data_IF_186160159851
#
_entry.id   IF_186160159851
#
_cell.length_a   1.000
_cell.length_b   1.000
_cell.length_c   1.000
_cell.angle_alpha   90.00
_cell.angle_beta   90.00
_cell.angle_gamma   90.00
#
_symmetry.space_group_name_H-M   'P 1'
#
loop_
_entity.id
_entity.type
_entity.pdbx_description
1 polymer ?
#
# COMPACT_ATOMS: atom_id res chain seq x y z
N UNK A 1 2.67 -9.16 -3.83
CA UNK A 1 3.55 -7.95 -3.37
C UNK A 1 3.92 -7.15 -4.52
N UNK A 2 3.24 -5.39 -4.51
CA UNK A 2 3.88 -4.54 -5.80
C UNK A 2 5.17 -4.24 -4.83
N UNK A 3 6.25 -4.46 -5.30
CA UNK A 3 7.69 -3.94 -5.13
C UNK A 3 7.99 -4.76 -3.07
N UNK A 4 8.64 -3.88 -2.74
CA UNK A 4 8.89 -4.27 -1.17
C UNK A 4 8.38 -3.30 -0.01
N UNK A 5 7.10 -2.68 -0.90
CA UNK A 5 6.43 -1.87 0.12
C UNK A 5 4.63 -1.77 0.06
N UNK A 6 4.25 -2.33 -1.15
CA UNK A 6 3.04 -2.37 -1.00
C UNK A 6 2.46 -3.71 -0.90
N UNK A 7 1.39 -4.15 0.06
CA UNK A 7 0.94 -5.24 -0.21
C UNK A 7 -0.70 -5.10 -0.73
N UNK A 8 -1.19 -6.14 -1.90
CA UNK A 8 -2.67 -5.69 -1.98
C UNK A 8 -2.88 -7.32 -2.08
N UNK A 9 -4.36 -7.52 -1.82
CA UNK A 9 -4.95 -9.32 -1.53
C UNK A 9 -5.84 -8.81 -2.32
N UNK A 10 -6.04 -9.11 -3.51
CA UNK A 10 -7.19 -9.75 -4.10
C UNK A 10 -8.50 -10.29 -3.38
N UNK A 11 -9.75 -9.86 -4.02
CA UNK A 11 -10.84 -10.88 -3.11
C UNK A 11 -11.45 -11.27 -4.20
N UNK A 12 -11.14 -13.01 -4.06
CA UNK A 12 -11.33 -13.94 -5.29
C UNK A 12 -13.18 -14.35 -4.84
N UNK A 13 -13.71 -13.89 -3.44
CA UNK A 13 -14.68 -14.54 -3.08
C UNK A 13 -16.35 -13.93 -3.24
N UNK A 14 -17.27 -14.23 -4.00
CA UNK A 14 -18.68 -13.60 -3.72
C UNK A 14 -19.11 -13.18 -2.51
N UNK A 15 -18.77 -13.50 -1.39
CA UNK A 15 -19.18 -13.28 0.07
C UNK A 15 -18.17 -11.91 0.15
N UNK A 16 -16.96 -11.78 -0.27
CA UNK A 16 -15.98 -10.71 0.05
C UNK A 16 -15.23 -11.20 1.19
N UNK A 17 -14.59 -12.15 1.07
CA UNK A 17 -13.71 -12.71 2.81
C UNK A 17 -12.95 -12.91 2.04
N UNK A 18 -11.34 -12.42 2.41
CA UNK A 18 -10.07 -12.46 1.87
C UNK A 18 -9.18 -12.62 3.38
N UNK A 19 -8.25 -13.57 2.78
CA UNK A 19 -7.04 -14.26 3.74
C UNK A 19 -6.21 -13.70 3.37
N UNK A 20 -5.20 -12.64 4.35
CA UNK A 20 -3.77 -12.43 3.35
C UNK A 20 -2.82 -12.20 4.88
N UNK A 21 -1.34 -12.63 4.30
CA UNK A 21 -0.43 -12.54 5.05
C UNK A 21 0.09 -11.40 5.52
N UNK A 22 -0.03 -10.08 6.49
CA UNK A 22 1.13 -9.30 6.55
C UNK A 22 2.47 -9.76 6.98
N UNK A 23 4.07 -9.61 6.22
CA UNK A 23 4.56 -9.89 6.62
C UNK A 23 5.52 -8.97 8.24
N UNK A 24 6.79 -9.89 8.50
CA UNK A 24 6.95 -8.54 9.55
C UNK A 24 7.74 -7.06 9.38
N UNK A 25 7.30 -6.13 10.37
CA UNK A 25 7.21 -4.64 10.38
C UNK A 25 5.90 -3.90 10.65
N UNK A 26 6.12 -2.52 10.46
CA UNK A 26 5.08 -1.64 10.43
C UNK A 26 4.43 -1.53 9.46
N UNK A 27 3.02 -2.01 9.24
CA UNK A 27 2.01 -2.11 7.94
C UNK A 27 0.94 -0.55 8.38
N UNK A 28 0.43 0.44 7.47
CA UNK A 28 -0.37 1.25 7.69
C UNK A 28 -1.40 0.69 6.31
N UNK A 29 -3.09 0.84 6.73
CA UNK A 29 -4.17 0.43 5.70
C UNK A 29 -4.32 2.10 5.23
N UNK A 30 -4.30 1.92 4.02
CA UNK A 30 -4.18 3.57 3.11
C UNK A 30 -5.08 3.86 3.12
N UNK A 31 -6.59 3.21 3.23
CA UNK A 31 -8.04 3.78 3.04
C UNK A 31 -8.52 4.13 4.90
N UNK A 32 -8.48 3.54 5.89
CA UNK A 32 -8.68 2.88 7.13
C UNK A 32 -7.97 3.71 8.07
N UNK A 33 -5.76 4.41 7.38
CA UNK A 33 -5.48 4.74 8.80
C UNK A 33 -5.13 3.68 9.73
N UNK A 34 -5.66 2.35 9.53
CA UNK A 34 -5.33 1.17 10.69
C UNK A 34 -3.86 1.03 10.49
N UNK A 35 -3.21 1.11 12.21
CA UNK A 35 -1.70 0.78 12.26
C UNK A 35 -1.53 -0.68 12.31
N UNK A 36 -0.63 -1.47 12.08
CA UNK A 36 -0.38 -2.74 12.47
C UNK A 36 1.38 -3.07 12.35
N UNK A 37 1.89 -3.06 13.82
CA UNK A 37 3.38 -3.88 14.05
C UNK A 37 2.55 -4.97 14.21
N UNK A 38 4.10 -6.03 13.56
CA UNK A 38 4.32 -7.22 14.63
C UNK A 38 6.19 -7.63 13.69
N UNK A 39 5.94 -8.23 14.75
CA UNK A 39 7.82 -9.02 14.89
C UNK A 39 7.48 -9.90 13.63
N UNK A 40 6.67 -10.64 13.74
CA UNK A 40 6.83 -12.18 13.05
C UNK A 40 5.59 -12.17 12.20
N UNK A 41 5.68 -11.27 11.32
CA UNK A 41 4.14 -11.13 10.71
C UNK A 41 2.87 -11.74 11.39
N UNK A 42 1.43 -10.86 10.38
CA UNK A 42 0.37 -11.62 10.85
C UNK A 42 -0.73 -11.80 9.62
N UNK A 43 -1.43 -12.95 10.12
CA UNK A 43 -2.27 -13.00 9.33
C UNK A 43 -3.70 -12.48 9.54
N UNK A 44 -4.20 -12.10 8.63
CA UNK A 44 -5.53 -11.22 8.49
C UNK A 44 -6.82 -11.77 7.80
N UNK A 45 -8.18 -11.72 8.26
CA UNK A 45 -9.19 -11.97 7.68
C UNK A 45 -10.16 -11.05 7.86
N UNK A 46 -10.32 -10.41 6.55
CA UNK A 46 -11.18 -9.23 6.12
C UNK A 46 -12.25 -9.68 5.44
N UNK A 47 -13.29 -8.67 5.32
CA UNK A 47 -14.68 -9.27 4.64
C UNK A 47 -14.93 -7.52 3.85
N UNK A 48 -14.81 -7.45 2.74
CA UNK A 48 -14.57 -6.31 1.66
C UNK A 48 -15.91 -6.86 0.43
N UNK A 49 -16.77 -5.23 0.50
CA UNK A 49 -17.65 -5.30 -0.53
C UNK A 49 -16.55 -5.18 -1.72
N UNK A 50 -18.00 -5.01 -2.75
CA UNK A 50 -17.29 -4.41 -4.45
C UNK A 50 -16.50 -3.15 -4.36
N UNK A 51 -16.73 -2.21 -3.53
CA UNK A 51 -15.33 -1.28 -3.77
C UNK A 51 -14.73 -1.20 -2.98
N UNK A 52 -14.09 -2.34 -2.22
CA UNK A 52 -12.90 -1.75 -1.40
C UNK A 52 -12.09 -3.24 -1.71
N UNK A 53 -11.05 -2.87 -1.22
CA UNK A 53 -9.68 -3.87 -0.65
C UNK A 53 -9.00 -3.80 0.10
N UNK A 54 -7.95 -4.92 0.62
CA UNK A 54 -7.14 -4.75 1.37
C UNK A 54 -6.07 -4.31 0.67
N UNK A 55 -5.79 -2.65 1.18
CA UNK A 55 -4.09 -2.18 0.81
C UNK A 55 -3.78 -1.38 1.59
N UNK A 56 -1.92 -2.31 2.39
CA UNK A 56 -1.52 -1.83 3.18
C UNK A 56 -0.12 -1.31 2.53
N UNK A 57 0.55 -0.30 3.16
CA UNK A 57 1.90 1.00 2.76
C UNK A 57 2.57 0.68 3.91
N UNK A 58 3.74 0.16 3.78
CA UNK A 58 4.85 -0.59 4.86
C UNK A 58 5.43 0.89 5.22
N UNK A 59 6.15 0.82 7.04
CA UNK A 59 6.42 1.64 7.09
C UNK A 59 8.12 1.95 6.49
N UNK A 60 7.82 3.42 6.37
CA UNK A 60 9.56 3.94 5.49
C UNK A 60 9.00 3.67 4.16
N UNK A 61 7.84 3.71 3.20
CA UNK A 61 7.47 4.10 1.96
C UNK A 61 7.27 5.36 2.09
N UNK A 62 7.51 6.24 0.75
CA UNK A 62 6.87 7.68 0.79
C UNK A 62 6.08 7.43 -0.82
N UNK A 63 5.14 7.47 -0.80
CA UNK A 63 3.96 7.39 -1.47
C UNK A 63 3.56 8.70 -2.32
N UNK A 64 4.21 9.44 -3.45
CA UNK A 64 3.42 10.37 -4.53
C UNK A 64 2.06 9.87 -4.68
N UNK A 65 1.27 11.01 -4.61
CA UNK A 65 -0.53 10.68 -4.74
C UNK A 65 -0.58 12.06 -5.75
N UNK A 66 -1.28 11.74 -6.08
CA UNK A 66 -2.44 12.93 -7.24
C UNK A 66 -3.06 13.33 -6.44
N UNK A 67 -4.01 14.78 -6.07
CA UNK A 67 -5.08 14.82 -5.24
C UNK A 67 -6.36 14.32 -6.46
N UNK A 68 -6.31 14.23 -7.90
CA UNK A 68 -7.18 14.31 -8.76
C UNK A 68 -7.19 12.68 -9.42
N UNK A 69 -6.56 11.96 -8.62
CA UNK A 69 -5.93 10.29 -8.72
C UNK A 69 -5.83 10.04 -10.67
N UNK A 70 -5.23 11.21 -11.11
CA UNK A 70 -4.75 10.97 -12.70
C UNK A 70 -3.10 10.62 -12.70
N UNK A 71 -3.13 9.56 -13.38
CA UNK A 71 -1.79 8.73 -13.72
C UNK A 71 -0.58 9.62 -13.75
N UNK A 72 0.48 9.62 -12.73
CA UNK A 72 1.79 10.20 -12.86
C UNK A 72 2.77 9.17 -13.58
N UNK A 73 3.25 9.45 -14.65
CA UNK A 73 4.58 8.34 -15.34
C UNK A 73 5.85 9.29 -14.71
N UNK A 74 6.34 8.69 -13.67
CA UNK A 74 7.77 8.98 -13.42
C UNK A 74 8.78 7.98 -14.17
N UNK A 75 9.81 8.64 -14.97
CA UNK A 75 10.50 8.39 -15.39
C UNK A 75 12.08 8.37 -14.68
N UNK A 76 12.47 7.44 -13.94
CA UNK A 76 13.47 7.71 -12.58
C UNK A 76 14.97 7.06 -13.83
N UNK A 77 15.85 8.06 -13.93
CA UNK A 77 17.30 7.45 -14.35
C UNK A 77 18.14 8.10 -12.96
N UNK A 78 18.95 7.09 -12.75
CA UNK A 78 20.05 7.34 -11.22
C UNK A 78 21.12 7.36 -11.89
N UNK A 79 21.92 8.15 -12.08
CA UNK A 79 22.80 8.56 -10.77
C UNK A 79 23.27 9.99 -10.28
N UNK A 80 22.69 10.19 -9.23
CA UNK A 80 23.08 11.51 -9.06
C UNK A 80 22.96 12.76 -8.69
N UNK A 81 20.96 12.48 -8.66
CA UNK A 81 20.07 13.19 -8.59
C UNK A 81 19.12 13.60 -7.37
N UNK A 82 19.22 15.12 -6.60
CA UNK A 82 18.60 15.24 -5.44
C UNK A 82 16.89 15.59 -6.02
N UNK A 83 16.27 15.24 -5.42
CA UNK A 83 14.51 15.58 -5.51
C UNK A 83 14.07 16.81 -5.29
N UNK A 84 13.82 18.17 -6.03
CA UNK A 84 13.89 19.20 -5.77
C UNK A 84 12.34 19.70 -5.66
N UNK A 85 11.28 19.65 -5.00
CA UNK A 85 10.05 20.08 -5.05
C UNK A 85 9.86 21.70 -5.25
N UNK A 86 9.82 21.63 -6.50
CA UNK A 86 9.53 23.11 -6.36
C UNK A 86 8.03 23.81 -6.36
N UNK A 87 7.64 24.08 -5.19
CA UNK A 87 5.81 25.22 -5.52
C UNK A 87 6.11 26.61 -5.87
N UNK A 88 4.77 27.09 -6.81
CA UNK A 88 5.00 28.08 -7.19
C UNK A 88 4.36 29.45 -5.98
#
# INVERSE_FOLDING_TARGET
MLGPSLLVAPVFTYGGDVTYYLPTGGWTNWFTGERVHSEHGVWRTERHGFDSVPLWVRDGSVIVTRPDGGSVVFTARREGEEIKVMRS
#
